data_IF_188044598436
#
_entry.id   IF_188044598436
#
_cell.length_a   1.000
_cell.length_b   1.000
_cell.length_c   1.000
_cell.angle_alpha   90.00
_cell.angle_beta   90.00
_cell.angle_gamma   90.00
#
_symmetry.space_group_name_H-M   'P 1'
#
loop_
_entity.id
_entity.type
_entity.pdbx_description
1 polymer ?
#
# COMPACT_ATOMS: atom_id res chain seq x y z
N UNK A 1 11.36 5.94 5.70
CA UNK A 1 10.18 7.29 4.72
C UNK A 1 11.46 7.29 3.73
N UNK A 2 12.28 7.33 3.24
CA UNK A 2 13.23 7.96 1.46
C UNK A 2 13.16 6.92 0.71
N UNK A 3 12.64 5.39 0.77
CA UNK A 3 12.36 4.73 -0.14
C UNK A 3 10.70 4.62 -0.49
N UNK A 4 9.83 5.19 0.01
CA UNK A 4 8.64 5.30 -0.28
C UNK A 4 8.35 6.24 -1.04
N UNK A 5 9.21 7.77 -0.77
CA UNK A 5 9.24 8.32 -1.77
C UNK A 5 9.87 8.54 -3.35
N UNK A 6 10.79 8.27 -3.21
CA UNK A 6 11.56 7.29 -4.26
C UNK A 6 10.62 6.76 -5.22
N UNK A 7 10.01 5.42 -4.21
CA UNK A 7 8.83 4.74 -5.41
C UNK A 7 7.67 5.81 -5.91
N UNK A 8 7.07 6.24 -5.29
CA UNK A 8 6.14 6.98 -5.13
C UNK A 8 5.96 8.17 -6.57
N UNK A 9 7.85 8.84 -6.26
CA UNK A 9 8.26 9.68 -7.16
C UNK A 9 8.25 9.04 -9.13
N UNK A 10 8.95 7.83 -8.93
CA UNK A 10 9.11 7.18 -10.25
C UNK A 10 7.78 6.28 -10.20
N UNK A 11 6.42 6.10 -9.70
CA UNK A 11 5.49 5.49 -10.13
C UNK A 11 4.25 6.86 -10.57
N UNK A 12 4.57 8.28 -9.91
CA UNK A 12 3.88 8.83 -10.66
C UNK A 12 4.49 9.38 -11.83
N UNK A 13 5.90 9.50 -12.51
CA UNK A 13 6.58 9.85 -13.67
C UNK A 13 6.07 8.79 -14.52
N UNK A 14 6.04 7.46 -13.77
CA UNK A 14 5.29 6.09 -15.25
C UNK A 14 4.15 6.49 -15.67
N UNK A 15 2.98 7.15 -14.66
CA UNK A 15 1.62 6.90 -14.70
C UNK A 15 1.65 8.41 -15.78
N UNK A 16 1.58 9.90 -15.60
CA UNK A 16 1.63 10.57 -16.09
C UNK A 16 2.28 10.18 -17.37
N UNK A 17 3.46 9.90 -17.55
CA UNK A 17 3.57 9.25 -18.99
C UNK A 17 2.98 8.66 -19.85
N UNK A 18 2.74 7.51 -19.30
CA UNK A 18 1.87 6.62 -19.72
C UNK A 18 0.15 7.04 -20.53
N UNK A 19 -0.50 8.11 -19.31
CA UNK A 19 -1.65 8.78 -19.56
C UNK A 19 -1.04 9.70 -20.80
N UNK A 20 -0.36 10.00 -21.29
CA UNK A 20 -0.21 11.60 -22.08
C UNK A 20 0.20 10.59 -23.75
N UNK A 21 1.10 9.43 -23.55
CA UNK A 21 1.81 8.80 -24.62
C UNK A 21 0.59 8.29 -25.17
N UNK A 22 -0.17 7.49 -24.35
CA UNK A 22 -1.81 7.09 -24.81
C UNK A 22 -3.23 7.78 -24.49
N UNK A 23 -2.63 9.16 -24.86
CA UNK A 23 -3.97 9.80 -25.23
C UNK A 23 -5.03 9.34 -24.35
N UNK A 24 -4.99 9.22 -23.52
CA UNK A 24 -5.94 8.43 -22.14
C UNK A 24 -6.71 10.27 -21.53
N UNK A 25 -5.78 10.91 -20.98
CA UNK A 25 -5.88 12.38 -20.38
C UNK A 25 -4.94 13.51 -21.18
N UNK A 26 -6.05 14.69 -21.23
CA UNK A 26 -4.92 15.91 -21.47
C UNK A 26 -4.66 16.57 -20.28
N UNK A 27 -3.51 16.34 -20.33
CA UNK A 27 -3.01 17.19 -18.92
C UNK A 27 -2.37 18.62 -19.65
N UNK A 28 -2.95 19.57 -18.42
CA UNK A 28 -2.16 21.06 -18.96
C UNK A 28 -0.78 21.68 -18.31
N UNK A 29 -0.89 20.40 -16.91
CA UNK A 29 0.34 20.85 -15.62
C UNK A 29 0.62 19.36 -15.33
N UNK A 30 1.88 19.18 -15.94
CA UNK A 30 2.36 17.69 -15.50
C UNK A 30 2.79 17.60 -14.32
N UNK A 31 3.77 18.93 -13.64
CA UNK A 31 4.08 19.01 -12.48
C UNK A 31 3.45 18.77 -11.06
N UNK A 32 1.83 19.66 -11.05
CA UNK A 32 0.93 19.80 -11.01
C UNK A 32 -0.08 18.32 -10.97
N UNK A 33 -0.13 17.49 -12.00
CA UNK A 33 -0.45 15.99 -12.29
C UNK A 33 0.68 14.98 -11.18
N UNK A 34 1.99 15.65 -11.77
CA UNK A 34 2.76 14.32 -10.96
C UNK A 34 3.00 14.48 -8.94
N UNK A 35 2.32 15.85 -8.59
CA UNK A 35 2.57 15.92 -7.43
C UNK A 35 1.90 15.61 -6.60
N UNK A 36 0.32 15.32 -7.44
CA UNK A 36 -1.15 14.99 -7.21
C UNK A 36 -0.85 13.39 -7.00
N UNK A 37 -0.43 12.37 -7.82
CA UNK A 37 -0.50 11.57 -8.45
C UNK A 37 1.11 10.66 -6.84
N UNK A 38 1.89 11.58 -6.76
CA UNK A 38 2.67 11.00 -6.00
C UNK A 38 2.49 11.05 -4.60
N UNK A 39 1.78 12.37 -4.43
CA UNK A 39 1.01 12.71 -2.94
C UNK A 39 0.54 10.98 -2.42
N UNK A 40 -0.72 11.01 -3.46
CA UNK A 40 -2.09 9.37 -2.99
C UNK A 40 -1.15 8.50 -3.21
N UNK A 41 0.24 8.16 -4.01
CA UNK A 41 0.95 6.90 -4.14
C UNK A 41 1.64 6.72 -2.99
N UNK A 42 2.23 7.87 -2.36
CA UNK A 42 2.98 8.10 -0.76
C UNK A 42 1.86 7.62 0.22
N UNK A 43 1.09 8.28 -0.13
CA UNK A 43 -0.12 7.81 1.37
C UNK A 43 -0.59 6.51 1.52
N UNK A 44 -0.49 6.05 0.34
CA UNK A 44 -1.03 4.62 0.26
C UNK A 44 -0.13 3.39 0.71
N UNK A 45 1.44 3.66 0.02
CA UNK A 45 2.35 3.27 0.94
C UNK A 45 2.65 3.54 1.88
N UNK A 46 2.18 4.10 2.82
CA UNK A 46 2.51 4.66 4.14
C UNK A 46 1.55 3.70 4.66
N UNK A 47 0.15 3.92 4.38
CA UNK A 47 -1.48 3.23 5.10
C UNK A 47 -0.56 1.63 5.02
N UNK A 48 -0.43 1.31 4.37
CA UNK A 48 -0.12 0.01 3.19
C UNK A 48 0.97 -0.84 4.79
N UNK A 49 2.38 -0.11 4.72
CA UNK A 49 3.55 -0.22 5.92
C UNK A 49 2.65 -0.32 7.26
N UNK A 50 1.79 0.47 7.33
CA UNK A 50 1.12 0.22 8.45
C UNK A 50 0.27 -0.44 9.05
N UNK A 51 -0.65 -0.97 7.72
CA UNK A 51 -1.32 -2.22 8.08
C UNK A 51 -0.57 -3.37 8.02
N UNK A 52 0.46 -3.85 7.95
CA UNK A 52 1.76 -4.68 7.93
C UNK A 52 1.73 -4.64 9.24
N UNK A 53 2.42 -3.78 9.51
CA UNK A 53 2.80 -3.84 11.15
C UNK A 53 1.65 -3.94 12.30
N UNK A 54 0.54 -3.51 12.30
CA UNK A 54 -0.43 -3.73 12.76
C UNK A 54 -1.10 -5.16 12.66
N UNK A 55 -0.97 -5.51 11.35
CA UNK A 55 -1.19 -6.99 11.15
C UNK A 55 -0.44 -8.39 11.85
N UNK A 56 1.23 -7.58 12.31
CA UNK A 56 1.74 -8.43 13.02
C UNK A 56 1.91 -8.49 14.45
N UNK A 57 1.40 -7.04 14.74
CA UNK A 57 1.51 -6.86 16.66
C UNK A 57 -0.01 -7.64 16.52
N UNK A 58 -1.21 -7.82 16.21
CA UNK A 58 -2.75 -8.52 16.45
C UNK A 58 -2.21 -10.17 16.34
N UNK A 59 -1.07 -10.68 15.38
CA UNK A 59 -0.51 -12.04 15.32
C UNK A 59 0.20 -12.26 16.76
N UNK A 60 1.03 -11.29 16.99
CA UNK A 60 1.61 -11.54 18.22
C UNK A 60 0.91 -11.94 19.62
N UNK A 61 0.23 -10.94 19.58
CA UNK A 61 -0.58 -10.57 20.58
C UNK A 61 -1.09 -11.84 20.91
N UNK A 62 -1.72 -12.56 19.80
CA UNK A 62 -2.26 -14.09 19.69
C UNK A 62 -1.55 -15.33 19.58
N UNK A 63 0.01 -15.05 19.87
CA UNK A 63 1.08 -15.58 19.15
C UNK A 63 0.97 -17.32 20.17
N UNK A 64 1.19 -16.63 21.53
CA UNK A 64 0.49 -18.24 22.17
C UNK A 64 -0.76 -19.30 22.08
N UNK A 65 -1.92 -18.15 21.42
CA UNK A 65 -2.76 -19.54 21.05
C UNK A 65 -2.66 -20.11 19.25
N UNK A 66 -1.59 -19.20 18.75
CA UNK A 66 -1.23 -19.41 17.44
C UNK A 66 -0.63 -20.99 17.34
N UNK A 67 0.48 -21.07 18.64
CA UNK A 67 1.21 -22.16 18.75
C UNK A 67 0.67 -23.48 19.19
N UNK A 68 0.00 -22.94 19.97
CA UNK A 68 -0.99 -24.23 20.60
C UNK A 68 -1.92 -24.68 19.89
N UNK A 69 -2.69 -23.77 18.88
CA UNK A 69 -3.43 -24.33 17.40
C UNK A 69 -2.78 -24.94 16.11
N UNK A 70 -1.32 -25.17 16.46
CA UNK A 70 -0.64 -25.62 15.06
C UNK A 70 -0.93 -24.90 13.79
N UNK A 71 -1.32 -23.38 13.94
CA UNK A 71 -1.85 -22.59 12.87
C UNK A 71 -0.74 -21.87 11.93
N UNK A 72 -0.89 -22.19 10.91
CA UNK A 72 0.31 -21.45 10.19
C UNK A 72 0.55 -19.74 10.01
N UNK A 73 1.11 -19.56 10.42
CA UNK A 73 1.18 -17.81 10.92
C UNK A 73 1.55 -17.00 9.50
N UNK A 74 1.89 -17.76 8.37
CA UNK A 74 1.86 -17.17 7.26
C UNK A 74 0.73 -16.53 6.56
N UNK A 75 -0.07 -18.01 6.18
CA UNK A 75 -1.65 -17.98 6.02
C UNK A 75 -2.63 -16.79 6.98
N UNK A 76 -2.43 -16.76 8.47
CA UNK A 76 -3.16 -15.84 8.73
C UNK A 76 -2.76 -14.36 9.23
N UNK A 77 -1.11 -14.50 8.63
CA UNK A 77 -0.82 -12.88 8.23
C UNK A 77 -1.38 -12.80 7.27
N UNK A 78 -1.80 -13.30 6.01
CA UNK A 78 -2.51 -12.98 4.95
C UNK A 78 -3.99 -13.00 5.24
N UNK A 79 -4.71 -13.49 6.01
CA UNK A 79 -6.16 -13.32 6.06
C UNK A 79 -6.68 -11.93 6.93
N UNK A 80 -4.69 -11.66 8.18
CA UNK A 80 -5.31 -9.95 8.79
C UNK A 80 -5.31 -9.57 7.84
N UNK A 81 -4.26 -9.00 6.85
CA UNK A 81 -4.23 -8.07 6.47
C UNK A 81 -5.57 -7.88 5.26
N UNK A 82 -5.84 -8.79 4.77
CA UNK A 82 -6.46 -9.06 3.76
C UNK A 82 -8.28 -8.40 4.41
N UNK A 83 -8.25 -8.74 5.92
CA UNK A 83 -9.46 -8.35 6.42
C UNK A 83 -9.23 -6.98 7.07
N UNK A 84 -7.90 -6.41 7.47
CA UNK A 84 -7.87 -4.89 7.98
C UNK A 84 -7.91 -4.17 6.78
N UNK A 85 -7.65 -4.70 5.17
CA UNK A 85 -7.56 -3.92 4.39
C UNK A 85 -8.98 -3.32 3.68
N UNK A 86 -9.34 -4.37 3.87
CA UNK A 86 -11.17 -5.08 3.71
C UNK A 86 -11.59 -3.22 4.39
N UNK A 87 -11.67 -3.38 5.77
CA UNK A 87 -12.36 -2.64 6.69
C UNK A 87 -11.96 -1.05 6.64
N UNK A 88 -10.56 -1.20 5.72
CA UNK A 88 -10.37 0.36 6.18
C UNK A 88 -10.77 1.17 4.25
N UNK A 89 -11.03 -0.07 3.84
CA UNK A 89 -11.30 0.42 2.06
C UNK A 89 -10.00 0.58 1.44
N UNK A 90 -8.84 -0.77 2.03
CA UNK A 90 -8.18 -0.66 0.60
C UNK A 90 -7.87 -1.40 0.08
N UNK A 91 -7.72 -2.01 -1.09
CA UNK A 91 -7.63 -2.99 -2.04
C UNK A 91 -5.83 -3.26 -1.69
N UNK A 92 -5.85 -4.36 -1.38
CA UNK A 92 -4.03 -5.58 -1.62
C UNK A 92 -4.30 -5.78 -2.80
#
# INVERSE_FOLDING_TARGET
MPRHAAVADRMASAVVKRLTVRKIAEIKDENTARAAIRHVVLENLVAEEQLDTEARKLLMDHAKQIKDSAADYRQLLGKVKEKLARERGFIL
#
